data_IF_262423861595
#
_entry.id   IF_262423861595
#
_cell.length_a   1.000
_cell.length_b   1.000
_cell.length_c   1.000
_cell.angle_alpha   90.00
_cell.angle_beta   90.00
_cell.angle_gamma   90.00
#
_symmetry.space_group_name_H-M   'P 1'
#
loop_
_entity.id
_entity.type
_entity.pdbx_description
1 polymer ?
#
# COMPACT_ATOMS: atom_id res chain seq x y z
N UNK A 1 35.04 64.27 -19.66
CA UNK A 1 33.80 64.65 -20.29
C UNK A 1 32.90 63.58 -20.43
N UNK A 2 31.50 63.81 -20.26
CA UNK A 2 31.04 64.92 -19.13
C UNK A 2 29.21 65.51 -19.15
N UNK A 3 28.16 65.07 -18.32
CA UNK A 3 26.92 64.97 -18.18
C UNK A 3 25.95 64.70 -19.14
N UNK A 4 24.24 64.57 -18.93
CA UNK A 4 24.00 64.82 -18.22
C UNK A 4 22.33 64.30 -18.22
N UNK A 5 21.95 64.28 -16.70
CA UNK A 5 20.43 64.34 -16.25
C UNK A 5 19.30 64.16 -17.78
N UNK A 6 17.91 64.00 -16.92
CA UNK A 6 17.31 63.43 -16.03
C UNK A 6 15.59 62.79 -16.75
N UNK A 7 14.50 62.26 -15.92
CA UNK A 7 13.80 62.84 -14.26
C UNK A 7 12.59 61.60 -14.37
N UNK A 8 12.48 61.43 -13.21
CA UNK A 8 12.30 61.58 -11.89
C UNK A 8 10.89 62.30 -11.88
N UNK A 9 9.84 61.65 -11.49
CA UNK A 9 8.03 61.95 -11.07
C UNK A 9 7.69 61.05 -10.13
N UNK A 10 7.42 61.79 -9.10
CA UNK A 10 6.62 61.42 -7.79
C UNK A 10 4.98 61.28 -8.32
N UNK A 11 3.93 60.34 -7.67
CA UNK A 11 3.08 60.74 -8.34
C UNK A 11 2.28 61.15 -6.30
N UNK A 12 1.50 62.30 -5.97
CA UNK A 12 1.01 62.44 -5.05
C UNK A 12 -0.40 61.81 -5.03
N UNK A 13 -1.11 61.71 -3.72
CA UNK A 13 -2.53 61.19 -3.44
C UNK A 13 -3.00 62.97 -3.19
N UNK A 14 -3.90 63.22 -3.07
CA UNK A 14 -4.92 64.37 -2.98
C UNK A 14 -5.56 64.19 -1.49
N UNK A 15 -5.59 65.27 -0.46
CA UNK A 15 -6.30 65.22 0.34
C UNK A 15 -7.64 65.25 0.03
N UNK A 16 -9.30 65.50 0.77
CA UNK A 16 -10.25 65.97 0.83
C UNK A 16 -11.45 65.15 1.43
N UNK A 17 -11.92 65.60 2.68
CA UNK A 17 -13.27 65.23 3.11
C UNK A 17 -13.56 65.38 4.50
N UNK A 18 -13.44 66.52 4.99
CA UNK A 18 -13.62 66.38 6.69
C UNK A 18 -15.12 66.33 6.79
N UNK A 19 -15.61 65.15 7.34
CA UNK A 19 -16.86 65.56 8.18
C UNK A 19 -16.94 65.58 9.45
N UNK A 20 -18.12 66.04 10.31
CA UNK A 20 -17.98 65.75 11.39
C UNK A 20 -18.62 64.58 12.74
N UNK A 21 -18.24 64.55 13.29
CA UNK A 21 -18.48 64.11 14.81
C UNK A 21 -19.94 64.59 15.69
N UNK A 22 -21.07 63.77 16.27
CA UNK A 22 -21.97 64.41 16.55
C UNK A 22 -21.75 63.49 18.95
N UNK A 23 -20.89 64.17 19.76
CA UNK A 23 -20.70 63.69 20.81
C UNK A 23 -22.24 64.16 21.67
N UNK A 24 -22.40 62.50 21.98
CA UNK A 24 -23.09 62.68 23.64
C UNK A 24 -23.99 61.30 24.00
N UNK A 25 -23.25 60.85 25.32
CA UNK A 25 -23.77 60.02 26.15
C UNK A 25 -24.84 58.68 26.23
N UNK A 26 -23.88 57.90 25.49
CA UNK A 26 -25.17 56.81 26.45
C UNK A 26 -24.21 56.18 27.60
N UNK A 27 -24.43 55.38 28.38
CA UNK A 27 -24.43 54.89 29.96
C UNK A 27 -23.47 53.39 29.46
N UNK A 28 -22.54 52.92 30.08
CA UNK A 28 -21.55 51.66 29.53
C UNK A 28 -22.24 50.33 29.85
N UNK A 29 -22.47 49.23 29.56
CA UNK A 29 -22.52 48.15 30.42
C UNK A 29 -21.36 47.24 30.73
N UNK A 30 -21.26 47.20 31.83
CA UNK A 30 -20.20 45.96 32.45
C UNK A 30 -19.40 45.33 31.46
N UNK A 31 -18.19 45.90 31.04
CA UNK A 31 -17.40 44.72 30.45
C UNK A 31 -16.88 43.07 31.08
N UNK A 32 -17.72 42.50 31.57
CA UNK A 32 -16.62 41.25 32.07
C UNK A 32 -15.34 40.40 31.66
N UNK A 33 -14.23 40.58 32.25
CA UNK A 33 -13.13 40.16 32.19
C UNK A 33 -13.18 38.56 31.36
N UNK A 34 -12.04 38.84 30.14
CA UNK A 34 -12.24 37.31 29.53
C UNK A 34 -11.54 36.60 30.78
N UNK A 35 -11.65 35.17 31.08
CA UNK A 35 -11.41 34.13 31.88
C UNK A 35 -10.52 33.39 31.14
N UNK A 36 -9.17 33.41 31.40
CA UNK A 36 -7.94 32.47 30.63
C UNK A 36 -8.30 31.06 30.20
N UNK A 37 -8.10 30.78 29.43
CA UNK A 37 -8.40 29.12 28.90
C UNK A 37 -7.74 28.47 29.68
N UNK A 38 -8.87 27.26 30.37
CA UNK A 38 -8.76 26.39 31.07
C UNK A 38 -7.67 25.49 30.18
N UNK A 39 -6.84 25.15 31.06
CA UNK A 39 -5.80 24.26 30.38
C UNK A 39 -6.34 22.54 30.33
N UNK A 40 -7.13 22.06 29.61
CA UNK A 40 -7.63 20.93 29.99
C UNK A 40 -6.71 19.57 30.00
N UNK A 41 -6.74 19.09 31.03
CA UNK A 41 -5.41 18.10 31.54
C UNK A 41 -6.42 17.05 31.56
N UNK A 42 -5.95 15.65 30.86
CA UNK A 42 -6.90 14.48 30.79
C UNK A 42 -6.92 13.79 32.35
N UNK A 43 -7.93 13.28 32.71
CA UNK A 43 -7.80 13.05 33.91
C UNK A 43 -7.74 11.55 33.28
N UNK A 44 -6.19 11.08 33.73
CA UNK A 44 -6.20 9.45 33.86
C UNK A 44 -7.45 8.59 34.73
N UNK A 45 -8.53 7.59 34.67
CA UNK A 45 -9.31 7.01 35.00
C UNK A 45 -8.40 6.18 36.29
N UNK A 46 -8.33 6.81 37.07
CA UNK A 46 -7.60 5.46 38.03
C UNK A 46 -8.89 4.40 38.77
N UNK A 47 -8.30 3.06 38.45
CA UNK A 47 -9.30 2.12 38.55
C UNK A 47 -10.39 2.18 37.19
N UNK A 48 -9.92 0.52 36.35
CA UNK A 48 -11.15 0.48 35.33
C UNK A 48 -11.01 -1.32 35.58
N UNK A 49 -12.50 -2.11 36.50
CA UNK A 49 -12.19 -3.51 36.37
C UNK A 49 -12.16 -4.50 34.96
N UNK A 50 -11.46 -4.53 34.76
CA UNK A 50 -11.20 -5.39 33.28
C UNK A 50 -12.57 -5.94 32.53
N UNK A 51 -13.55 -5.21 31.84
CA UNK A 51 -14.26 -6.05 31.05
C UNK A 51 -13.97 -6.32 29.98
N UNK A 52 -14.54 -7.82 29.49
CA UNK A 52 -13.42 -8.44 28.01
C UNK A 52 -13.73 -8.15 26.60
N UNK A 53 -14.76 -6.47 26.46
CA UNK A 53 -15.14 -6.05 25.53
C UNK A 53 -14.05 -5.57 24.53
N UNK A 54 -13.13 -5.03 25.20
CA UNK A 54 -11.95 -3.91 24.31
C UNK A 54 -11.02 -4.48 23.43
N UNK A 55 -11.48 -5.82 23.31
CA UNK A 55 -10.53 -6.51 21.86
C UNK A 55 -10.89 -6.07 20.31
N UNK A 56 -12.08 -5.30 20.25
CA UNK A 56 -12.50 -4.71 19.32
C UNK A 56 -12.23 -3.82 18.55
N UNK A 57 -11.30 -3.13 18.49
CA UNK A 57 -10.81 -1.92 18.21
C UNK A 57 -9.93 -1.92 16.72
N UNK A 58 -9.06 -2.81 16.85
CA UNK A 58 -8.09 -2.95 15.93
C UNK A 58 -9.05 -3.79 14.39
N UNK A 59 -8.71 -3.65 12.94
CA UNK A 59 -9.19 -4.79 12.24
C UNK A 59 -8.29 -6.08 12.51
N UNK A 60 -8.61 -7.17 11.92
CA UNK A 60 -7.86 -8.06 11.90
C UNK A 60 -6.94 -8.62 13.43
N UNK A 61 -7.77 -8.62 14.09
CA UNK A 61 -7.29 -9.05 15.46
C UNK A 61 -7.69 -10.47 15.53
N UNK A 62 -8.73 -11.16 15.05
CA UNK A 62 -8.63 -12.66 15.63
C UNK A 62 -8.02 -13.40 14.27
N UNK A 63 -7.34 -13.10 13.48
CA UNK A 63 -6.91 -13.51 11.60
C UNK A 63 -5.61 -14.52 12.49
N UNK A 64 -4.94 -14.03 13.73
CA UNK A 64 -3.88 -14.94 14.49
C UNK A 64 -4.35 -15.62 15.32
N UNK A 65 -5.71 -15.86 15.46
CA UNK A 65 -6.05 -16.40 16.82
C UNK A 65 -6.37 -18.09 16.28
N UNK A 66 -6.01 -18.53 15.18
CA UNK A 66 -6.20 -20.30 15.11
C UNK A 66 -5.60 -20.21 13.69
N UNK A 67 -4.87 -21.57 12.90
CA UNK A 67 -4.26 -21.34 11.75
C UNK A 67 -4.93 -21.05 10.74
N UNK A 68 -6.12 -21.31 10.45
CA UNK A 68 -7.25 -20.97 8.73
C UNK A 68 -8.20 -19.85 9.67
N UNK A 69 -8.16 -18.96 10.76
CA UNK A 69 -8.51 -17.53 10.78
C UNK A 69 -8.26 -16.19 10.14
N UNK A 70 -7.28 -16.89 9.06
CA UNK A 70 -7.10 -15.71 7.76
C UNK A 70 -7.93 -16.26 6.76
N UNK A 71 -8.62 -17.23 6.33
CA UNK A 71 -9.53 -17.83 5.14
C UNK A 71 -10.90 -16.69 5.74
N UNK A 72 -11.19 -16.25 4.39
CA UNK A 72 -12.76 -15.31 4.19
C UNK A 72 -12.12 -13.57 4.85
N UNK A 73 -11.18 -13.59 5.54
CA UNK A 73 -11.02 -12.26 5.93
C UNK A 73 -10.90 -11.12 4.92
N UNK A 74 -9.82 -11.21 3.75
CA UNK A 74 -9.94 -10.22 2.89
C UNK A 74 -10.69 -9.67 2.38
N UNK A 75 -10.18 -7.79 2.73
CA UNK A 75 -11.51 -7.26 2.04
C UNK A 75 -11.17 -6.62 0.67
N UNK A 76 -11.95 -5.78 0.18
CA UNK A 76 -12.26 -5.11 -0.97
C UNK A 76 -12.32 -6.20 -2.25
N UNK A 77 -11.56 -6.25 -3.37
CA UNK A 77 -11.58 -7.11 -4.68
C UNK A 77 -11.09 -8.44 -4.49
N UNK A 78 -9.90 -8.77 -3.51
CA UNK A 78 -9.74 -9.57 -3.67
C UNK A 78 -10.10 -10.54 -2.41
N UNK A 79 -11.28 -10.34 -2.07
CA UNK A 79 -12.35 -10.27 -0.41
C UNK A 79 -12.69 -12.13 -0.99
N UNK A 80 -12.93 -12.64 -2.39
CA UNK A 80 -13.25 -14.10 -2.82
C UNK A 80 -11.80 -14.84 -2.53
N UNK A 81 -10.44 -14.31 -2.17
CA UNK A 81 -9.69 -15.69 -2.00
C UNK A 81 -9.56 -16.47 -0.95
N UNK A 82 -10.05 -17.84 -0.87
CA UNK A 82 -9.91 -19.33 -0.15
C UNK A 82 -8.51 -19.66 -0.06
N UNK A 83 -7.93 -19.09 -0.63
CA UNK A 83 -6.70 -20.06 -0.66
C UNK A 83 -6.61 -21.49 -0.19
N UNK A 84 -5.89 -22.00 0.59
CA UNK A 84 -5.98 -23.70 1.04
C UNK A 84 -7.16 -23.90 1.76
N UNK A 85 -7.92 -23.19 2.01
CA UNK A 85 -9.15 -23.26 3.06
C UNK A 85 -9.53 -24.94 3.13
N UNK A 86 -9.70 -25.40 2.01
CA UNK A 86 -10.31 -27.04 1.73
C UNK A 86 -9.35 -27.69 2.10
N UNK A 87 -8.07 -27.43 1.55
CA UNK A 87 -6.70 -28.50 1.30
C UNK A 87 -6.24 -29.32 3.05
N UNK A 88 -5.61 -29.95 2.73
CA UNK A 88 -4.48 -30.39 4.31
C UNK A 88 -3.62 -29.46 4.41
N UNK A 89 -3.49 -29.14 5.53
CA UNK A 89 -2.05 -28.81 5.88
C UNK A 89 -0.82 -29.45 5.23
N UNK A 90 0.23 -28.59 4.62
CA UNK A 90 1.24 -28.91 4.10
C UNK A 90 2.49 -28.09 5.29
N UNK A 91 3.58 -28.71 5.72
CA UNK A 91 4.56 -28.50 6.56
C UNK A 91 6.31 -28.36 5.79
N UNK A 92 6.23 -27.44 5.85
CA UNK A 92 7.69 -26.62 4.86
C UNK A 92 8.57 -27.08 5.95
N UNK A 93 9.74 -28.07 5.76
CA UNK A 93 10.51 -28.64 6.91
C UNK A 93 11.97 -28.66 6.12
N UNK A 94 11.97 -27.75 4.68
CA UNK A 94 13.19 -27.71 4.09
C UNK A 94 13.35 -26.50 3.57
N UNK A 95 14.36 -26.08 3.54
CA UNK A 95 14.65 -24.05 2.85
C UNK A 95 15.43 -24.39 1.58
N UNK A 96 15.30 -25.70 1.11
CA UNK A 96 15.98 -25.95 -0.38
C UNK A 96 14.77 -25.61 -1.13
N UNK A 97 15.59 -24.80 -2.32
CA UNK A 97 14.41 -24.28 -3.63
C UNK A 97 13.69 -25.45 -3.60
N UNK A 98 14.19 -26.87 -3.76
CA UNK A 98 13.51 -27.74 -4.90
C UNK A 98 13.43 -29.20 -3.72
N UNK A 99 12.65 -30.07 -4.14
CA UNK A 99 12.49 -31.59 -3.41
C UNK A 99 11.21 -31.18 -2.22
N UNK A 100 11.19 -33.14 -1.82
CA UNK A 100 10.35 -32.86 -0.97
C UNK A 100 10.37 -32.01 0.55
N UNK A 101 9.36 -31.49 1.08
CA UNK A 101 9.56 -30.80 2.21
C UNK A 101 9.55 -29.07 1.60
N UNK A 102 9.88 -28.62 0.38
CA UNK A 102 9.88 -27.41 0.16
C UNK A 102 8.89 -26.42 0.13
N UNK A 103 8.98 -25.20 -0.03
CA UNK A 103 8.00 -24.48 -0.37
C UNK A 103 7.28 -24.41 -1.95
N UNK A 104 8.64 -25.36 -2.46
CA UNK A 104 8.49 -25.06 -3.98
C UNK A 104 7.27 -27.00 -4.77
N UNK A 105 7.82 -27.83 -4.19
CA UNK A 105 7.31 -29.03 -3.92
C UNK A 105 5.50 -28.89 -3.41
N UNK A 106 5.58 -28.02 -2.05
CA UNK A 106 3.84 -27.83 -1.79
C UNK A 106 3.44 -26.45 -2.69
N UNK A 107 3.71 -25.79 -3.59
CA UNK A 107 2.66 -24.22 -4.54
C UNK A 107 2.80 -25.00 -5.59
N UNK A 108 3.47 -26.26 -6.06
CA UNK A 108 3.49 -26.90 -7.40
C UNK A 108 2.12 -28.32 -7.26
N UNK A 109 1.88 -28.21 -6.63
CA UNK A 109 0.91 -29.24 -6.09
C UNK A 109 -0.57 -29.13 -6.74
N UNK A 110 -1.59 -29.82 -6.87
CA UNK A 110 -3.07 -29.26 -7.80
C UNK A 110 -3.57 -29.52 -6.80
N UNK A 111 -4.35 -30.07 -5.57
CA UNK A 111 -4.68 -30.02 -4.60
C UNK A 111 -4.70 -28.85 -4.06
N UNK A 112 -5.86 -28.01 -3.67
CA UNK A 112 -5.55 -27.01 -2.21
C UNK A 112 -4.69 -27.27 -1.30
N UNK A 113 -3.92 -26.36 -0.89
CA UNK A 113 -2.92 -26.66 0.79
C UNK A 113 -3.19 -25.20 1.09
N UNK A 114 -2.99 -25.51 2.79
CA UNK A 114 -2.57 -24.86 3.89
C UNK A 114 -1.31 -25.06 3.77
N UNK A 115 -0.47 -23.90 3.44
CA UNK A 115 1.24 -24.10 3.91
C UNK A 115 1.61 -23.52 4.74
N UNK A 116 2.73 -24.17 5.64
CA UNK A 116 3.07 -23.56 6.71
C UNK A 116 4.28 -24.07 6.85
N UNK A 117 5.53 -23.21 7.63
CA UNK A 117 6.87 -23.94 7.74
C UNK A 117 7.04 -24.09 9.66
N UNK A 118 7.53 -25.30 9.45
CA UNK A 118 8.34 -25.68 10.52
C UNK A 118 9.79 -25.17 10.96
N UNK A 119 10.77 -24.77 9.93
CA UNK A 119 11.99 -23.94 10.45
C UNK A 119 11.58 -22.49 9.71
N UNK A 120 12.15 -21.38 10.19
CA UNK A 120 12.64 -20.34 9.75
C UNK A 120 13.93 -19.82 9.11
N UNK A 121 14.05 -18.98 8.15
CA UNK A 121 15.31 -18.87 7.43
C UNK A 121 14.98 -18.70 5.90
N UNK A 122 15.71 -18.23 5.18
CA UNK A 122 15.91 -17.82 4.07
C UNK A 122 15.89 -19.03 2.72
N UNK A 123 15.15 -18.75 1.84
CA UNK A 123 14.74 -20.14 0.56
C UNK A 123 15.58 -18.84 -0.74
N UNK A 124 17.00 -19.74 -0.69
CA UNK A 124 17.46 -19.19 -2.58
C UNK A 124 17.05 -19.46 -3.55
N UNK A 125 15.88 -19.08 -4.38
CA UNK A 125 14.95 -19.11 -5.60
C UNK A 125 16.13 -19.01 -6.72
N UNK A 126 16.50 -20.31 -7.46
CA UNK A 126 17.33 -20.43 -8.21
C UNK A 126 16.50 -20.34 -9.75
N UNK A 127 14.83 -20.21 -9.71
CA UNK A 127 13.76 -19.84 -10.34
C UNK A 127 12.75 -19.27 -10.17
N UNK A 128 11.96 -18.69 -10.79
CA UNK A 128 10.49 -18.06 -10.33
C UNK A 128 9.59 -19.60 -9.72
N UNK A 129 9.29 -19.21 -8.59
CA UNK A 129 8.66 -19.79 -7.74
C UNK A 129 7.15 -19.90 -8.28
N UNK A 130 6.62 -20.82 -8.89
CA UNK A 130 5.01 -20.90 -9.49
C UNK A 130 4.24 -21.56 -8.49
N UNK A 131 3.48 -21.03 -8.36
CA UNK A 131 2.14 -20.91 -7.32
C UNK A 131 0.42 -21.36 -7.70
N UNK A 132 0.37 -22.60 -7.85
CA UNK A 132 -0.80 -23.00 -8.35
C UNK A 132 -2.25 -22.40 -7.47
N UNK A 133 -3.52 -22.57 -8.04
CA UNK A 133 -4.31 -22.41 -7.71
C UNK A 133 -4.72 -22.77 -6.07
N UNK A 134 -5.52 -22.62 -5.23
CA UNK A 134 -6.02 -22.75 -3.91
C UNK A 134 -5.40 -23.00 -3.44
N UNK A 135 -3.80 -22.13 -2.93
CA UNK A 135 -3.15 -22.03 -2.17
C UNK A 135 -2.92 -21.10 -0.89
N UNK A 136 -2.87 -21.13 0.15
CA UNK A 136 -2.32 -20.19 1.81
C UNK A 136 -0.66 -21.18 1.98
N UNK A 137 -0.06 -19.38 1.23
CA UNK A 137 1.20 -19.66 1.71
C UNK A 137 1.67 -18.68 3.16
N UNK A 138 1.41 -19.79 4.24
CA UNK A 138 1.08 -19.09 6.09
C UNK A 138 2.48 -18.61 6.40
N UNK A 139 3.03 -17.40 6.08
CA UNK A 139 4.72 -17.38 7.18
C UNK A 139 4.70 -17.08 8.44
N UNK A 140 3.03 -17.04 9.32
CA UNK A 140 3.04 -16.45 10.34
C UNK A 140 3.97 -17.51 11.59
N UNK A 141 4.05 -17.20 12.69
CA UNK A 141 4.95 -17.97 13.42
C UNK A 141 6.30 -18.22 13.12
N UNK A 142 6.52 -17.60 11.90
CA UNK A 142 8.30 -17.68 11.51
C UNK A 142 8.98 -16.78 10.96
N UNK A 143 10.01 -16.86 10.16
CA UNK A 143 10.87 -15.50 9.40
C UNK A 143 11.06 -16.10 8.39
N UNK A 144 10.23 -16.21 6.84
CA UNK A 144 10.50 -16.67 5.78
C UNK A 144 10.99 -15.72 5.02
N UNK A 145 12.07 -15.76 4.85
CA UNK A 145 12.63 -15.06 3.51
C UNK A 145 12.84 -15.63 2.27
N UNK A 146 11.95 -15.09 1.17
CA UNK A 146 12.71 -15.83 -0.63
C UNK A 146 13.50 -14.46 -0.98
N UNK A 147 14.38 -14.98 -1.92
CA UNK A 147 15.26 -14.41 -2.55
C UNK A 147 15.96 -15.05 -3.77
N UNK A 148 16.93 -14.14 -4.77
CA UNK A 148 17.14 -14.59 -5.95
C UNK A 148 16.21 -14.63 -7.00
N UNK A 149 14.77 -14.87 -6.72
CA UNK A 149 13.61 -14.71 -7.85
C UNK A 149 12.70 -14.47 -6.74
N UNK A 150 11.01 -14.30 -7.63
CA UNK A 150 10.34 -13.99 -7.17
C UNK A 150 9.27 -14.99 -7.04
N UNK A 151 7.79 -14.58 -6.92
CA UNK A 151 6.74 -15.52 -6.83
C UNK A 151 6.07 -15.43 -8.00
N UNK A 152 5.53 -16.68 -9.11
CA UNK A 152 4.64 -16.13 -10.13
C UNK A 152 3.31 -16.68 -9.86
N UNK A 153 2.12 -16.02 -10.06
CA UNK A 153 1.08 -16.51 -10.21
C UNK A 153 0.80 -16.31 -11.70
N UNK A 154 -0.03 -17.46 -12.09
CA UNK A 154 0.02 -17.12 -13.81
C UNK A 154 -1.33 -18.52 -13.60
N UNK A 155 -1.88 -18.73 -14.83
CA UNK A 155 -3.38 -18.95 -15.08
C UNK A 155 -4.07 -19.23 -13.44
N UNK A 156 -3.72 -18.34 -12.15
CA UNK A 156 -4.41 -19.38 -11.05
C UNK A 156 -5.61 -18.55 -10.02
N UNK A 157 -6.06 -19.18 -9.40
CA UNK A 157 -7.24 -18.54 -8.94
C UNK A 157 -6.97 -19.01 -7.18
N UNK A 158 -7.62 -17.96 -6.41
CA UNK A 158 -8.18 -18.39 -4.58
C UNK A 158 -6.59 -18.38 -4.50
N UNK A 159 -5.70 -17.84 -4.30
CA UNK A 159 -3.78 -17.97 -3.59
C UNK A 159 -3.86 -16.71 -2.68
N UNK A 160 -3.61 -17.19 -1.36
CA UNK A 160 -3.30 -16.30 -0.45
C UNK A 160 -2.23 -16.05 0.24
N UNK A 161 -1.40 -15.04 0.08
CA UNK A 161 0.13 -15.24 0.50
C UNK A 161 0.37 -14.60 2.04
N UNK A 162 0.94 -14.55 2.65
CA UNK A 162 1.14 -14.38 4.68
C UNK A 162 2.56 -14.29 5.08
N UNK A 163 2.41 -12.93 4.99
CA UNK A 163 3.77 -12.87 6.31
C UNK A 163 5.22 -13.27 5.93
N UNK A 164 5.75 -13.14 5.11
CA UNK A 164 6.98 -13.17 3.61
C UNK A 164 7.86 -12.25 4.05
N UNK A 165 9.09 -12.51 3.66
CA UNK A 165 10.00 -11.43 3.22
C UNK A 165 10.39 -12.13 1.71
N UNK A 166 10.48 -10.74 0.71
CA UNK A 166 11.15 -10.95 -0.35
C UNK A 166 11.95 -10.11 -0.85
N UNK A 167 12.98 -10.76 -0.91
CA UNK A 167 14.68 -9.19 -1.14
C UNK A 167 15.21 -10.08 -1.92
N UNK A 168 16.11 -9.22 -3.17
CA UNK A 168 17.32 -9.49 -3.34
C UNK A 168 17.51 -10.03 -5.01
N UNK A 169 15.72 -10.34 -5.42
CA UNK A 169 15.61 -10.88 -6.56
C UNK A 169 16.23 -9.89 -7.87
N UNK A 170 17.23 -11.02 -8.99
CA UNK A 170 18.01 -10.74 -9.83
C UNK A 170 17.84 -10.76 -11.12
N UNK A 171 18.08 -9.94 -12.14
CA UNK A 171 18.34 -10.55 -13.40
C UNK A 171 17.26 -9.84 -14.11
N UNK A 172 16.59 -10.59 -15.53
CA UNK A 172 16.03 -10.06 -16.37
C UNK A 172 14.81 -10.07 -15.74
N UNK A 173 13.45 -9.59 -16.31
CA UNK A 173 12.49 -9.76 -15.40
C UNK A 173 11.91 -9.83 -13.73
N UNK A 174 13.09 -9.55 -13.47
CA UNK A 174 13.27 -9.73 -11.52
C UNK A 174 12.37 -8.96 -11.04
N UNK A 175 10.95 -9.58 -10.81
CA UNK A 175 9.37 -9.25 -9.76
C UNK A 175 9.85 -9.69 -8.70
N UNK A 176 9.33 -9.24 -7.65
CA UNK A 176 9.00 -9.65 -6.05
C UNK A 176 7.87 -10.57 -6.30
N UNK A 177 6.77 -10.33 -6.85
CA UNK A 177 4.96 -10.98 -7.21
C UNK A 177 4.83 -10.50 -8.45
N UNK A 178 4.90 -11.31 -9.27
CA UNK A 178 4.16 -11.47 -10.81
C UNK A 178 2.77 -11.96 -10.78
N UNK A 179 1.74 -11.19 -11.33
CA UNK A 179 0.40 -11.65 -11.51
C UNK A 179 -0.07 -11.95 -12.74
N UNK A 180 0.34 -12.49 -13.58
CA UNK A 180 0.34 -12.40 -15.06
C UNK A 180 0.35 -14.18 -15.54
N UNK A 181 -0.63 -14.13 -16.68
CA UNK A 181 -1.80 -13.53 -17.06
C UNK A 181 -3.27 -14.18 -16.47
N UNK A 182 -4.02 -13.42 -16.44
CA UNK A 182 -4.87 -14.54 -16.00
C UNK A 182 -5.66 -15.15 -14.51
N UNK A 183 -5.22 -14.51 -13.55
CA UNK A 183 -5.48 -15.06 -12.05
C UNK A 183 -6.15 -14.16 -11.36
N UNK A 184 -6.96 -14.62 -10.29
CA UNK A 184 -7.37 -13.95 -10.24
C UNK A 184 -7.97 -14.44 -8.43
N UNK A 185 -8.67 -13.75 -7.53
CA UNK A 185 -9.06 -13.84 -6.29
C UNK A 185 -8.36 -13.93 -5.30
N UNK A 186 -7.36 -13.27 -5.40
CA UNK A 186 -5.50 -13.48 -4.72
C UNK A 186 -5.72 -12.01 -3.51
N UNK A 187 -4.72 -12.29 -2.39
CA UNK A 187 -4.63 -12.05 -1.31
C UNK A 187 -2.99 -11.97 -1.00
N UNK A 188 -2.50 -10.70 -0.97
CA UNK A 188 -0.87 -10.36 -0.26
C UNK A 188 -1.07 -9.52 0.53
N UNK A 189 -0.68 -10.34 2.26
CA UNK A 189 -1.02 -9.67 3.33
C UNK A 189 0.08 -9.80 4.23
N UNK A 190 0.54 -8.60 4.70
CA UNK A 190 2.18 -8.53 5.95
C UNK A 190 2.84 -8.98 5.33
N UNK A 191 3.12 -9.00 4.06
CA UNK A 191 4.50 -9.44 3.27
C UNK A 191 5.43 -8.17 3.02
N UNK A 192 6.78 -8.07 3.30
CA UNK A 192 7.93 -7.19 3.03
C UNK A 192 8.74 -6.99 2.16
N UNK A 193 8.55 -6.31 0.82
CA UNK A 193 9.08 -6.62 0.01
C UNK A 193 10.35 -5.38 -0.06
N UNK A 194 11.37 -5.62 -0.97
CA UNK A 194 12.24 -4.60 -1.44
C UNK A 194 13.59 -5.13 -2.23
N UNK A 195 14.37 -4.10 -2.90
CA UNK A 195 15.40 -4.64 -3.80
C UNK A 195 15.57 -5.69 -4.97
N UNK A 196 14.40 -5.73 -5.51
CA UNK A 196 14.52 -6.14 -6.97
C UNK A 196 14.91 -5.72 -8.31
N UNK A 197 15.05 -5.76 -9.16
CA UNK A 197 15.78 -5.37 -10.38
C UNK A 197 14.90 -5.25 -11.37
N UNK A 198 13.41 -5.07 -11.05
CA UNK A 198 12.97 -4.66 -12.08
C UNK A 198 11.86 -4.34 -10.97
N UNK A 199 10.59 -4.66 -10.40
CA UNK A 199 9.21 -4.60 -10.05
C UNK A 199 9.24 -5.09 -8.58
N UNK A 200 8.20 -4.94 -7.77
CA UNK A 200 8.23 -5.45 -6.34
C UNK A 200 6.57 -6.43 -6.74
N UNK A 201 5.47 -5.59 -7.20
CA UNK A 201 4.30 -6.75 -7.27
C UNK A 201 3.93 -5.78 -8.62
N UNK A 202 4.31 -6.85 -9.85
CA UNK A 202 3.56 -6.32 -11.08
C UNK A 202 1.87 -7.36 -11.39
N UNK A 203 0.96 -6.71 -11.84
CA UNK A 203 -0.32 -7.17 -12.26
C UNK A 203 -0.74 -6.71 -13.11
N UNK A 204 -0.85 -7.61 -14.13
CA UNK A 204 -1.10 -7.77 -15.38
C UNK A 204 -1.78 -8.53 -16.61
N UNK A 205 -2.35 -8.19 -17.66
CA UNK A 205 -3.02 -9.47 -18.59
C UNK A 205 -4.13 -9.99 -17.91
N UNK A 206 -4.85 -8.80 -17.55
CA UNK A 206 -6.56 -9.54 -17.22
C UNK A 206 -6.75 -9.67 -15.63
N UNK A 207 -5.05 -10.11 -15.08
CA UNK A 207 -5.38 -10.51 -13.61
C UNK A 207 -5.97 -9.52 -12.95
N UNK A 208 -6.92 -10.30 -11.85
CA UNK A 208 -8.06 -9.49 -11.47
C UNK A 208 -8.58 -9.49 -10.18
N UNK A 209 -9.36 -9.08 -9.45
CA UNK A 209 -9.91 -9.36 -8.37
C UNK A 209 -8.71 -9.22 -7.20
N UNK A 210 -7.86 -8.65 -6.66
CA UNK A 210 -6.51 -8.98 -6.11
C UNK A 210 -7.03 -7.77 -4.83
N UNK A 211 -6.06 -8.31 -3.84
CA UNK A 211 -5.81 -7.80 -2.46
C UNK A 211 -4.76 -7.90 -1.91
N UNK A 212 -3.81 -6.22 -1.98
CA UNK A 212 -2.43 -6.23 -0.70
C UNK A 212 -2.98 -5.32 0.03
N UNK A 213 -2.43 -5.89 1.49
CA UNK A 213 -2.76 -5.45 2.79
C UNK A 213 -1.97 -5.49 3.81
N UNK A 214 -1.60 -4.61 4.16
CA UNK A 214 -0.33 -4.42 5.87
C UNK A 214 0.94 -5.01 4.82
N UNK A 215 1.08 -4.29 3.56
CA UNK A 215 2.57 -4.96 3.36
C UNK A 215 3.66 -3.69 3.29
N UNK A 216 4.85 -3.98 3.23
CA UNK A 216 5.34 -3.08 3.75
C UNK A 216 6.70 -3.34 2.18
N UNK A 217 6.80 -2.16 1.60
CA UNK A 217 7.51 -1.90 0.75
C UNK A 217 8.93 -0.90 0.54
N UNK A 218 10.19 -0.85 0.58
CA UNK A 218 11.21 -0.30 1.06
C UNK A 218 12.12 -0.43 -0.10
N UNK A 219 12.97 0.48 -0.09
CA UNK A 219 14.18 0.02 -0.88
C UNK A 219 14.19 0.02 -2.30
N UNK A 220 13.58 0.10 -3.27
CA UNK A 220 13.29 0.14 -4.34
C UNK A 220 12.63 1.28 -5.11
N UNK A 221 12.92 0.96 -7.13
CA UNK A 221 12.47 1.81 -7.63
C UNK A 221 11.10 1.75 -8.06
N UNK A 222 10.80 0.71 -8.74
CA UNK A 222 9.10 0.53 -9.43
C UNK A 222 8.20 -0.29 -8.70
N UNK A 223 8.20 0.42 -7.35
CA UNK A 223 6.93 -0.41 -6.52
C UNK A 223 5.63 -1.42 -7.56
N UNK A 224 4.61 -1.22 -7.83
CA UNK A 224 3.82 -1.30 -8.14
C UNK A 224 3.05 -1.04 -9.44
N UNK A 225 3.49 -1.71 -10.40
CA UNK A 225 2.53 -1.41 -11.55
C UNK A 225 0.96 -2.19 -12.02
N UNK A 226 0.05 -2.05 -12.63
CA UNK A 226 -1.25 -2.49 -12.46
C UNK A 226 -1.51 -2.06 -14.00
N UNK A 227 -1.25 -3.00 -14.96
CA UNK A 227 -1.66 -2.70 -15.94
C UNK A 227 -0.08 -2.39 -17.15
N UNK A 228 0.57 -3.25 -17.67
CA UNK A 228 1.74 -3.41 -17.58
C UNK A 228 1.75 -2.23 -19.48
N UNK A 229 0.80 -2.81 -20.70
CA UNK A 229 0.73 -2.41 -22.42
C UNK A 229 -0.19 -1.37 -22.27
N UNK A 230 0.11 0.04 -22.66
CA UNK A 230 -0.78 1.09 -22.98
C UNK A 230 -1.87 0.14 -24.12
N UNK A 231 -1.50 -0.53 -24.93
CA UNK A 231 -2.50 -1.05 -26.14
C UNK A 231 -3.38 -2.43 -25.46
N UNK A 232 -3.03 -2.68 -24.31
CA UNK A 232 -3.77 -4.13 -23.49
C UNK A 232 -5.27 -3.91 -23.05
N UNK A 233 -5.95 -3.26 -23.92
CA UNK A 233 -7.18 -2.76 -23.56
C UNK A 233 -8.00 -3.65 -22.79
N UNK A 234 -7.99 -5.08 -22.67
CA UNK A 234 -8.20 -6.59 -22.03
C UNK A 234 -7.82 -5.79 -20.38
N UNK A 235 -6.75 -5.07 -20.40
CA UNK A 235 -7.09 -4.79 -18.71
C UNK A 235 -7.64 -3.87 -17.77
N UNK A 236 -9.18 -3.18 -18.76
CA UNK A 236 -9.79 -2.54 -17.84
C UNK A 236 -10.79 -3.59 -17.01
N UNK A 237 -10.63 -4.91 -16.85
CA UNK A 237 -11.38 -5.96 -16.18
C UNK A 237 -10.13 -5.84 -14.68
N UNK A 238 -9.16 -5.46 -14.92
CA UNK A 238 -8.26 -5.34 -13.56
C UNK A 238 -8.89 -4.86 -12.16
N UNK A 239 -9.45 -4.96 -11.45
CA UNK A 239 -9.78 -4.75 -10.08
C UNK A 239 -8.64 -5.24 -9.13
N UNK A 240 -8.16 -3.83 -8.40
CA UNK A 240 -6.94 -4.18 -6.95
C UNK A 240 -7.85 -3.29 -6.25
N UNK A 241 -7.67 -4.01 -4.63
CA UNK A 241 -7.83 -3.15 -3.17
C UNK A 241 -6.17 -2.64 -2.80
N UNK A 242 -6.01 -1.77 -2.29
CA UNK A 242 -4.43 -1.47 -1.58
C UNK A 242 -4.67 -1.10 -0.22
N UNK A 243 -4.82 -1.55 0.73
CA UNK A 243 -5.05 -0.77 1.98
C UNK A 243 -4.00 -1.00 3.48
N UNK A 244 -3.91 -0.46 3.79
CA UNK A 244 -2.88 -0.36 5.36
C UNK A 244 -1.58 -0.54 5.09
N UNK A 245 -1.48 -0.57 3.68
CA UNK A 245 0.38 -0.48 3.10
C UNK A 245 1.20 0.72 3.74
N UNK A 246 2.43 0.19 3.95
CA UNK A 246 3.51 1.10 4.32
C UNK A 246 4.09 1.53 3.05
N UNK A 247 4.68 2.45 2.50
CA UNK A 247 5.96 2.48 1.31
C UNK A 247 6.59 3.47 2.08
N UNK A 248 7.61 2.97 2.54
CA UNK A 248 8.92 3.63 2.54
C UNK A 248 10.48 4.27 1.58
N UNK A 249 9.96 5.37 1.56
CA UNK A 249 11.08 6.00 0.69
C UNK A 249 11.46 5.30 -0.78
N UNK A 250 10.60 4.48 -1.08
CA UNK A 250 10.79 3.51 -2.55
C UNK A 250 10.26 4.73 -3.71
N UNK A 251 10.90 4.67 -4.74
CA UNK A 251 11.19 6.01 -5.68
C UNK A 251 9.54 5.72 -6.53
N UNK A 252 9.22 5.19 -7.27
CA UNK A 252 7.79 5.28 -7.65
C UNK A 252 6.84 4.44 -7.75
N UNK A 253 6.01 4.79 -8.35
CA UNK A 253 4.31 3.54 -8.86
C UNK A 253 4.18 2.76 -7.32
N UNK A 254 3.11 3.79 -6.36
CA UNK A 254 2.63 3.53 -5.85
C UNK A 254 0.83 3.60 -5.59
N UNK A 255 0.24 2.79 -6.63
CA UNK A 255 0.32 2.09 -7.50
C UNK A 255 1.06 3.31 -9.00
N UNK A 256 1.38 2.74 -10.34
CA UNK A 256 0.91 3.26 -11.62
C UNK A 256 0.18 2.14 -12.39
N UNK A 257 -1.20 3.04 -12.47
CA UNK A 257 -1.93 2.36 -13.19
C UNK A 257 -2.55 2.25 -14.87
N UNK A 258 -2.67 1.64 -15.32
CA UNK A 258 -3.36 1.73 -17.01
C UNK A 258 -4.37 0.55 -16.79
N UNK A 259 -5.62 1.41 -17.61
CA UNK A 259 -7.37 0.51 -17.60
C UNK A 259 -7.84 0.24 -16.36
N UNK A 260 -7.01 -0.47 -15.90
CA UNK A 260 -7.58 -1.14 -14.57
C UNK A 260 -8.33 0.14 -13.00
N UNK A 261 -9.30 -0.72 -12.25
CA UNK A 261 -9.79 -0.27 -10.97
C UNK A 261 -8.87 -0.10 -9.54
N UNK A 262 -8.68 0.57 -9.19
CA UNK A 262 -7.78 0.60 -7.79
C UNK A 262 -8.33 1.38 -6.97
N UNK A 263 -8.65 0.40 -5.84
CA UNK A 263 -9.42 1.56 -4.43
C UNK A 263 -7.93 1.35 -3.25
N UNK A 264 -7.50 2.60 -3.49
CA UNK A 264 -6.54 2.86 -2.24
C UNK A 264 -6.97 3.38 -1.26
N UNK A 265 -6.65 2.86 0.02
CA UNK A 265 -7.01 3.32 1.52
C UNK A 265 -6.17 3.38 2.35
N UNK A 266 -6.39 3.98 3.24
CA UNK A 266 -5.31 3.65 4.95
C UNK A 266 -4.16 3.74 4.56
N UNK A 267 -3.50 4.05 3.23
CA UNK A 267 -1.92 3.72 3.41
C UNK A 267 -1.18 4.81 3.83
N UNK A 268 0.04 4.21 4.13
CA UNK A 268 1.13 5.46 4.61
C UNK A 268 2.37 5.39 3.55
N UNK A 269 2.52 6.67 2.48
CA UNK A 269 3.49 7.19 1.75
C UNK A 269 4.25 7.69 2.04
N UNK A 270 5.78 7.68 2.16
CA UNK A 270 6.54 8.68 2.59
C UNK A 270 7.77 8.60 1.41
N UNK A 271 8.59 9.97 1.83
CA UNK A 271 9.97 10.43 1.39
C UNK A 271 9.82 9.74 -0.67
N UNK A 272 8.65 9.58 -1.05
CA UNK A 272 8.97 8.43 -2.30
C UNK A 272 10.15 9.72 -3.20
N UNK A 273 10.82 8.94 -4.17
CA UNK A 273 11.76 9.35 -5.26
C UNK A 273 10.98 10.36 -6.53
N UNK A 274 10.21 9.85 -7.53
CA UNK A 274 9.74 10.74 -8.30
C UNK A 274 7.73 10.97 -8.31
N UNK A 275 7.25 10.02 -8.29
CA UNK A 275 5.38 10.41 -7.94
C UNK A 275 5.27 9.12 -6.98
N UNK A 276 4.35 9.54 -5.90
CA UNK A 276 3.79 8.32 -4.92
C UNK A 276 2.53 8.08 -5.72
N UNK A 277 1.37 8.24 -6.61
CA UNK A 277 0.28 7.51 -6.90
C UNK A 277 0.63 7.93 -9.03
N UNK A 278 0.29 6.97 -9.68
CA UNK A 278 0.42 7.51 -11.39
C UNK A 278 -0.98 6.69 -11.87
N UNK A 279 -1.36 7.62 -12.36
CA UNK A 279 -2.83 7.40 -13.41
C UNK A 279 -2.12 7.19 -15.21
N UNK A 280 -2.67 6.52 -15.57
CA UNK A 280 -2.34 6.69 -16.95
C UNK A 280 -3.29 6.26 -17.59
N UNK A 281 -3.29 5.48 -19.34
CA UNK A 281 -4.41 4.98 -20.03
C UNK A 281 -5.88 4.83 -19.28
N UNK A 282 -6.81 5.36 -19.24
CA UNK A 282 -7.96 4.82 -18.95
C UNK A 282 -8.42 4.30 -17.36
N UNK A 283 -7.46 4.81 -16.36
CA UNK A 283 -7.14 3.77 -15.51
C UNK A 283 -8.18 4.62 -13.86
N UNK A 284 -8.84 3.77 -13.43
CA UNK A 284 -10.10 4.55 -11.93
C UNK A 284 -9.08 4.31 -10.88
N UNK A 285 -8.62 5.39 -10.28
CA UNK A 285 -8.23 5.68 -9.10
C UNK A 285 -8.86 6.35 -7.99
N UNK A 286 -9.30 5.13 -6.77
CA UNK A 286 -10.24 6.19 -5.65
C UNK A 286 -9.32 6.47 -4.60
N UNK A 287 -8.67 7.15 -4.34
CA UNK A 287 -7.67 7.26 -3.30
C UNK A 287 -8.50 7.82 -2.07
N UNK A 288 -9.12 7.16 -0.94
CA UNK A 288 -9.18 7.44 0.42
C UNK A 288 -8.42 7.40 1.85
N UNK A 289 -8.49 8.68 2.38
CA UNK A 289 -7.70 8.59 4.12
C UNK A 289 -5.98 7.86 3.74
N UNK A 290 -5.26 8.42 2.77
CA UNK A 290 -3.85 8.18 3.05
C UNK A 290 -3.48 9.07 2.80
N UNK A 291 -2.06 8.83 4.17
CA UNK A 291 -1.20 9.49 4.11
C UNK A 291 0.06 9.94 3.03
N UNK A 292 0.38 11.27 2.92
CA UNK A 292 1.53 11.39 1.70
C UNK A 292 2.18 12.49 2.15
N UNK A 293 3.62 11.94 2.97
CA UNK A 293 4.81 12.34 3.13
C UNK A 293 5.48 12.77 2.52
N UNK A 294 5.65 14.17 1.61
CA UNK A 294 6.32 13.91 0.68
C UNK A 294 8.23 14.09 0.78
N UNK A 295 8.58 14.82 2.30
CA UNK A 295 9.47 15.34 2.43
C UNK A 295 9.48 17.02 1.69
N UNK A 296 10.27 16.93 0.43
CA UNK A 296 10.79 18.12 -0.55
C UNK A 296 9.99 18.22 -1.96
N UNK A 297 9.35 19.14 -2.21
CA UNK A 297 8.86 19.37 -3.13
C UNK A 297 8.24 18.02 -4.54
N UNK A 298 7.79 17.33 -4.68
CA UNK A 298 7.17 16.11 -4.63
C UNK A 298 6.37 15.74 -4.98
N UNK A 299 5.81 15.54 -6.30
CA UNK A 299 4.25 15.05 -7.19
C UNK A 299 3.51 13.65 -6.09
N UNK A 300 2.66 13.77 -5.28
CA UNK A 300 1.55 12.83 -5.12
C UNK A 300 0.89 12.19 -5.93
N UNK A 301 -0.04 12.26 -6.77
CA UNK A 301 -0.21 12.37 -7.85
C UNK A 301 0.18 12.79 -9.11
N UNK A 302 0.49 11.60 -10.25
CA UNK A 302 1.10 12.19 -11.30
C UNK A 302 -0.06 11.75 -12.50
N UNK A 303 -0.40 12.17 -13.24
CA UNK A 303 -1.39 11.85 -14.73
C UNK A 303 -0.19 11.76 -15.70
N UNK A 304 -0.02 11.03 -16.66
CA UNK A 304 0.96 10.36 -17.45
C UNK A 304 -0.16 10.09 -18.93
N UNK A 305 -0.19 10.80 -20.06
CA UNK A 305 -0.82 10.47 -21.06
C UNK A 305 0.22 9.82 -21.65
N UNK A 306 0.06 8.13 -22.21
CA UNK A 306 0.81 7.82 -23.47
C UNK A 306 0.57 7.34 -24.36
N UNK A 307 1.58 7.07 -25.23
CA UNK A 307 0.84 6.84 -27.08
C UNK A 307 0.98 6.02 -27.38
#
# INVERSE_FOLDING_TARGET
>A
MGNSHGHGHHRKFSDNGNVPFPDKTAAAPSASQPVPPSIYRPQIPTSLTRTPEMANVLPYPHVDSALRALAAQAEGFGRSATGGLHGPIYFVSSLADDGPGSLRDACRKKEPLWIVFEVSGTIQLGSYLNVSSYKTIDGRGQRIKLTGKGLRLKECEHVIICNLELEGGRGPDGDGIQIKPNSKHIWIDRCSLREYDDGLIDITRESTDITISRCHFAQHDKTMLIGADPTHVGDRCIRVTIHHCFFDGTRQRHPRVRFGKVHLYNNYIRNWGIYAVCASVESQIYSQCNIYEAGQKKIAFKYLSEK
#
